data_IF_850857971158
#
_entry.id   IF_850857971158
#
_cell.length_a   1.000
_cell.length_b   1.000
_cell.length_c   1.000
_cell.angle_alpha   90.00
_cell.angle_beta   90.00
_cell.angle_gamma   90.00
#
_symmetry.space_group_name_H-M   'P 1'
#
loop_
_entity.id
_entity.type
_entity.pdbx_description
1 polymer ?
#
# COMPACT_ATOMS: atom_id res chain seq x y z
N UNK A 1 -20.71 12.68 12.71
CA UNK A 1 -19.31 11.07 12.59
C UNK A 1 -19.49 10.51 11.37
N UNK A 2 -18.59 10.94 10.42
CA UNK A 2 -18.58 10.59 9.06
C UNK A 2 -17.45 9.25 9.46
N UNK A 3 -18.88 7.88 8.78
CA UNK A 3 -18.24 6.55 8.48
C UNK A 3 -17.24 6.55 7.50
N UNK A 4 -16.28 7.03 7.51
CA UNK A 4 -15.11 6.61 6.13
C UNK A 4 -14.94 5.07 6.21
N UNK A 5 -15.92 4.86 5.09
CA UNK A 5 -15.79 3.17 4.64
C UNK A 5 -14.48 3.31 4.17
N UNK A 6 -13.59 2.57 4.77
CA UNK A 6 -11.90 2.30 4.24
C UNK A 6 -12.54 1.06 3.06
N UNK A 7 -12.01 1.21 2.07
CA UNK A 7 -11.67 -0.06 0.77
C UNK A 7 -10.24 -0.76 0.68
N UNK A 8 -10.46 -1.94 1.19
CA UNK A 8 -9.39 -2.77 1.09
C UNK A 8 -8.86 -3.23 -0.48
N UNK A 9 -7.55 -2.51 -0.44
CA UNK A 9 -7.79 -3.30 -2.08
C UNK A 9 -6.70 -4.79 -1.57
N UNK A 10 -6.91 -5.98 -2.59
CA UNK A 10 -6.50 -7.34 -2.98
C UNK A 10 -5.82 -7.87 -3.44
N UNK A 11 -5.08 -8.86 -3.73
CA UNK A 11 -4.49 -9.43 -4.83
C UNK A 11 -5.34 -10.65 -5.36
N UNK A 12 -5.67 -10.29 -6.85
CA UNK A 12 -7.01 -11.58 -7.44
C UNK A 12 -6.01 -12.33 -7.45
N UNK A 13 -5.00 -13.47 -7.15
CA UNK A 13 -4.29 -14.39 -7.18
C UNK A 13 -4.08 -15.12 -5.78
N UNK A 14 -4.12 -14.85 -5.19
CA UNK A 14 -4.18 -15.23 -3.39
C UNK A 14 -5.05 -14.38 -2.24
N UNK A 15 -6.22 -13.56 -2.82
CA UNK A 15 -6.85 -12.83 -1.97
C UNK A 15 -6.41 -12.10 -0.88
N UNK A 16 -4.97 -12.03 -0.57
CA UNK A 16 -4.24 -10.61 0.54
C UNK A 16 -4.96 -9.69 0.53
N UNK A 17 -4.76 -9.48 1.37
CA UNK A 17 -4.96 -7.33 1.50
C UNK A 17 -3.70 -6.90 1.25
N UNK A 18 -3.46 -6.15 0.39
CA UNK A 18 -2.25 -5.13 -0.28
C UNK A 18 -2.35 -3.84 0.52
N UNK A 19 -2.74 -2.88 0.41
CA UNK A 19 -3.01 -1.95 1.06
C UNK A 19 -4.75 -1.01 0.99
N UNK A 20 -4.93 -0.25 1.49
CA UNK A 20 -6.10 0.40 1.73
C UNK A 20 -6.58 1.66 0.92
N UNK A 21 -7.76 2.17 0.49
CA UNK A 21 -7.90 3.20 -0.53
C UNK A 21 -6.86 4.19 0.48
N UNK A 22 -6.55 4.39 1.30
CA UNK A 22 -5.95 5.87 2.42
C UNK A 22 -4.30 5.82 2.27
N UNK A 23 -3.81 4.57 1.51
CA UNK A 23 -2.28 4.20 0.78
C UNK A 23 -2.20 4.84 -0.52
N UNK A 24 -3.37 5.11 -1.55
CA UNK A 24 -3.37 5.55 -2.56
C UNK A 24 -2.87 6.49 -3.30
N UNK A 25 -1.82 7.20 -3.34
CA UNK A 25 -1.50 8.42 -3.99
C UNK A 25 -2.28 8.89 -5.14
N UNK A 26 -3.82 9.45 -4.65
CA UNK A 26 -4.56 10.61 -5.66
C UNK A 26 -3.82 11.89 -5.53
N UNK A 27 -3.60 11.95 -7.54
CA UNK A 27 -2.87 12.93 -8.06
C UNK A 27 -4.01 13.45 -9.08
N UNK A 28 -3.71 14.90 -9.35
CA UNK A 28 -4.37 15.46 -10.27
C UNK A 28 -3.61 15.50 -11.68
N UNK A 29 -4.13 15.14 -12.72
CA UNK A 29 -3.82 15.40 -14.28
C UNK A 29 -3.23 16.51 -14.01
N UNK A 30 -1.98 16.46 -15.01
CA UNK A 30 -1.29 18.21 -15.52
C UNK A 30 -2.48 18.61 -16.74
N UNK A 31 -2.83 19.31 -16.85
CA UNK A 31 -2.96 20.31 -17.94
C UNK A 31 -2.73 20.60 -18.50
N UNK A 32 -3.40 19.92 -19.97
CA UNK A 32 -2.42 20.21 -21.59
C UNK A 32 -2.63 21.45 -22.29
N UNK A 33 -1.30 22.26 -23.23
CA UNK A 33 -1.59 22.67 -23.71
C UNK A 33 -2.82 23.67 -24.92
N UNK A 34 -3.78 24.55 -25.03
CA UNK A 34 -4.90 24.28 -25.47
C UNK A 34 -6.30 23.75 -25.38
N UNK A 35 -6.38 22.81 -23.47
CA UNK A 35 -7.62 22.14 -23.06
C UNK A 35 -8.03 23.40 -22.34
N UNK A 36 -8.88 23.69 -21.79
CA UNK A 36 -10.00 24.79 -21.12
C UNK A 36 -10.45 23.83 -19.78
N UNK A 37 -9.90 22.22 -19.46
CA UNK A 37 -10.41 21.31 -18.62
C UNK A 37 -10.01 21.96 -17.05
N UNK A 38 -10.88 21.63 -16.26
CA UNK A 38 -10.87 22.10 -14.63
C UNK A 38 -9.72 20.36 -14.15
N UNK A 39 -8.90 20.81 -13.47
CA UNK A 39 -7.74 19.78 -13.23
C UNK A 39 -8.35 18.65 -12.00
N UNK A 40 -8.27 17.79 -13.17
CA UNK A 40 -9.14 16.26 -12.84
C UNK A 40 -8.19 15.10 -11.93
N UNK A 41 -9.01 14.61 -11.31
CA UNK A 41 -8.71 13.50 -10.23
C UNK A 41 -7.84 12.28 -11.40
N UNK A 42 -6.05 11.79 -11.50
CA UNK A 42 -6.41 10.38 -12.25
C UNK A 42 -6.49 9.35 -12.02
N UNK A 43 -7.73 8.49 -13.22
CA UNK A 43 -7.45 7.23 -12.81
C UNK A 43 -7.10 6.14 -14.23
N UNK A 44 -5.98 6.95 -14.32
CA UNK A 44 -4.95 6.25 -15.80
C UNK A 44 -3.92 5.22 -15.51
N UNK A 45 -3.97 4.67 -16.31
CA UNK A 45 -2.50 3.44 -15.92
C UNK A 45 -2.60 2.39 -14.79
N UNK A 46 -1.79 2.46 -14.28
CA UNK A 46 -1.15 2.21 -12.64
C UNK A 46 -1.91 2.63 -11.57
N UNK A 47 -2.14 2.14 -10.35
CA UNK A 47 -2.20 2.46 -9.38
C UNK A 47 -0.93 2.71 -8.41
N UNK A 48 -0.98 4.30 -8.03
CA UNK A 48 0.43 4.37 -7.16
C UNK A 48 -0.11 4.63 -5.84
N UNK A 49 1.09 4.16 -4.89
CA UNK A 49 0.94 3.86 -3.22
C UNK A 49 1.97 4.90 -2.73
N UNK A 50 1.71 4.98 -1.64
CA UNK A 50 2.71 5.73 -0.29
C UNK A 50 3.58 4.15 -0.15
N UNK A 51 4.72 4.85 0.42
CA UNK A 51 5.47 3.39 1.14
C UNK A 51 5.24 2.71 2.47
N UNK A 52 4.75 1.43 2.45
CA UNK A 52 4.41 0.45 3.17
C UNK A 52 5.03 -0.05 3.91
N UNK A 53 5.31 -1.04 5.11
CA UNK A 53 6.19 -1.62 6.32
C UNK A 53 6.33 -2.80 5.38
N UNK A 54 5.44 -3.88 4.56
CA UNK A 54 5.64 -4.73 3.98
C UNK A 54 6.77 -4.93 2.98
N UNK A 55 6.76 -3.68 2.07
CA UNK A 55 7.44 -3.36 1.01
C UNK A 55 8.92 -3.35 1.20
N UNK A 56 9.66 -3.06 2.40
CA UNK A 56 10.67 -3.02 3.29
C UNK A 56 11.51 -4.73 2.84
N UNK A 57 10.44 -5.83 2.78
CA UNK A 57 11.04 -7.29 2.64
C UNK A 57 11.28 -7.22 1.46
N UNK A 58 10.50 -6.20 0.12
CA UNK A 58 10.50 -6.63 -1.44
C UNK A 58 11.70 -6.16 -1.91
N UNK A 59 12.25 -4.35 -1.18
CA UNK A 59 12.91 -3.72 -2.12
C UNK A 59 14.36 -3.67 -1.52
N UNK A 60 14.94 -4.26 -2.33
CA UNK A 60 16.41 -4.26 -2.30
C UNK A 60 17.51 -3.05 -2.42
N UNK A 61 16.90 -2.64 -3.80
CA UNK A 61 17.55 -1.82 -5.05
C UNK A 61 16.82 -0.10 -4.60
N UNK A 62 17.53 0.56 -5.44
CA UNK A 62 17.01 1.97 -6.40
C UNK A 62 14.97 1.75 -6.99
N UNK A 63 15.14 1.04 -7.41
CA UNK A 63 13.97 0.53 -8.48
C UNK A 63 13.82 -1.10 -8.45
N UNK A 64 12.86 -1.73 -8.66
CA UNK A 64 12.33 -2.76 -8.95
C UNK A 64 11.03 -3.31 -9.38
N UNK A 65 11.12 -4.89 -8.89
CA UNK A 65 9.63 -5.31 -9.48
C UNK A 65 8.99 -5.59 -7.71
N UNK A 66 7.74 -5.53 -8.25
CA UNK A 66 7.08 -5.73 -6.83
C UNK A 66 6.02 -7.56 -7.03
N UNK A 67 6.48 -8.61 -6.29
CA UNK A 67 5.83 -9.67 -6.56
C UNK A 67 4.53 -9.96 -5.15
N UNK A 68 3.74 -11.29 -5.37
CA UNK A 68 2.48 -11.31 -4.34
C UNK A 68 3.66 -12.37 -3.52
N UNK A 69 3.55 -12.17 -2.05
CA UNK A 69 3.99 -12.38 -0.89
C UNK A 69 3.72 -13.98 -1.14
N UNK A 70 2.54 -14.58 -1.81
CA UNK A 70 2.07 -16.13 -1.77
C UNK A 70 2.22 -16.53 -2.84
N UNK A 71 1.66 -16.16 -3.79
CA UNK A 71 1.64 -16.87 -5.29
C UNK A 71 3.07 -16.16 -6.43
N UNK A 72 3.69 -15.50 -6.21
CA UNK A 72 5.12 -14.81 -6.93
C UNK A 72 5.08 -14.35 -7.95
N UNK A 73 3.55 -14.22 -8.11
CA UNK A 73 3.32 -13.37 -9.69
C UNK A 73 3.75 -11.69 -9.29
N UNK A 74 4.50 -11.32 -10.16
CA UNK A 74 4.55 -10.02 -10.71
C UNK A 74 3.44 -8.84 -10.35
N UNK A 75 3.54 -8.53 -9.23
CA UNK A 75 1.92 -7.45 -8.79
C UNK A 75 1.63 -6.07 -9.43
N UNK A 76 3.19 -6.07 -9.63
CA UNK A 76 3.84 -3.77 -9.75
C UNK A 76 5.40 -3.75 -10.02
N UNK A 77 5.41 -2.69 -9.86
CA UNK A 77 7.50 -2.28 -9.85
C UNK A 77 7.30 -1.14 -8.91
N UNK A 78 8.76 -0.86 -8.75
CA UNK A 78 8.71 0.57 -7.52
C UNK A 78 10.08 1.42 -8.29
N UNK A 79 10.19 2.28 -7.86
CA UNK A 79 11.13 3.16 -8.01
C UNK A 79 11.10 4.48 -6.94
N UNK A 80 12.64 4.44 -6.20
CA UNK A 80 12.04 5.13 -4.56
C UNK A 80 12.60 6.41 -5.08
N UNK A 81 13.22 6.92 -6.31
CA UNK A 81 13.67 8.56 -6.91
C UNK A 81 12.37 8.99 -7.73
N UNK A 82 11.53 8.02 -7.91
CA UNK A 82 10.15 7.93 -8.61
C UNK A 82 10.01 8.02 -10.00
N UNK A 83 9.11 8.11 -10.35
CA UNK A 83 8.31 7.31 -12.19
C UNK A 83 7.38 8.38 -12.20
N UNK A 84 7.01 8.61 -14.18
CA UNK A 84 5.97 9.78 -14.58
C UNK A 84 4.98 8.19 -14.71
N UNK A 85 3.50 9.18 -13.84
CA UNK A 85 2.53 8.38 -14.22
C UNK A 85 2.20 8.71 -15.63
N UNK A 86 1.62 7.84 -16.17
CA UNK A 86 0.65 7.62 -17.93
C UNK A 86 0.16 9.13 -17.97
N UNK A 87 0.07 10.15 -17.37
CA UNK A 87 -1.11 11.39 -16.73
C UNK A 87 0.32 12.49 -16.93
N UNK A 88 1.30 11.90 -17.26
CA UNK A 88 3.06 13.11 -17.01
C UNK A 88 3.14 13.42 -16.10
N UNK A 89 2.20 13.01 -14.81
CA UNK A 89 2.86 13.82 -13.43
C UNK A 89 3.75 12.48 -12.82
N UNK A 90 4.72 13.09 -12.19
CA UNK A 90 5.64 12.68 -11.67
C UNK A 90 5.55 12.44 -9.87
N UNK A 91 5.58 10.92 -9.63
CA UNK A 91 5.52 10.82 -8.50
C UNK A 91 6.83 10.04 -7.49
N UNK A 92 6.54 10.14 -6.14
CA UNK A 92 7.88 9.52 -5.51
C UNK A 92 7.37 9.41 -4.26
N UNK A 93 7.22 8.36 -3.30
CA UNK A 93 8.25 7.15 -4.27
C UNK A 93 7.16 6.40 -5.27
N UNK A 94 7.90 6.44 -6.21
CA UNK A 94 6.53 5.43 -7.23
C UNK A 94 6.53 4.10 -6.77
N UNK A 95 5.59 3.71 -6.17
CA UNK A 95 5.64 2.16 -5.71
C UNK A 95 4.33 2.13 -6.64
N UNK A 96 4.04 0.76 -7.42
CA UNK A 96 2.63 1.53 -8.67
C UNK A 96 2.22 -0.44 -8.52
N UNK A 97 1.44 -0.25 -8.81
CA UNK A 97 0.65 -2.01 -8.89
C UNK A 97 -0.22 -2.12 -10.01
N UNK A 98 -0.42 -2.59 -11.01
CA UNK A 98 -1.18 -3.10 -12.01
C UNK A 98 -2.54 -3.46 -11.49
N UNK A 99 -3.50 -2.32 -12.13
CA UNK A 99 -5.02 -2.89 -11.67
C UNK A 99 -6.17 -4.00 -11.89
N UNK A 100 -5.13 -5.04 -13.25
CA UNK A 100 -5.73 -6.27 -13.56
C UNK A 100 -5.35 -7.52 -12.10
N UNK A 101 -4.18 -6.82 -11.20
CA UNK A 101 -4.02 -7.97 -10.08
C UNK A 101 -4.50 -7.51 -9.11
N UNK A 102 -5.58 -6.09 -9.56
CA UNK A 102 -5.82 -5.76 -7.82
C UNK A 102 -7.60 -6.18 -7.94
N UNK A 103 -8.45 -6.41 -7.06
CA UNK A 103 -10.27 -6.43 -6.43
C UNK A 103 -10.25 -5.43 -5.23
N UNK A 104 -11.40 -4.44 -5.48
CA UNK A 104 -11.71 -3.88 -4.34
C UNK A 104 -12.52 -4.27 -3.63
N UNK A 105 -11.86 -4.71 -2.37
CA UNK A 105 -13.54 -5.13 -1.51
C UNK A 105 -13.81 -3.97 -0.05
N UNK A 106 -15.10 -3.69 -0.39
CA UNK A 106 -15.68 -2.63 0.14
C UNK A 106 -15.80 -3.23 1.40
N UNK A 107 -15.52 -2.05 2.55
CA UNK A 107 -15.06 -2.07 3.80
C UNK A 107 -16.49 -3.09 4.54
N UNK A 108 -16.45 -4.07 5.04
CA UNK A 108 -17.43 -4.51 5.76
C UNK A 108 -17.64 -6.37 5.87
N UNK A 109 -16.51 -6.52 4.86
CA UNK A 109 -16.08 -7.89 4.93
C UNK A 109 -14.91 -8.67 4.64
N UNK A 110 -14.05 -8.70 5.47
CA UNK A 110 -12.80 -9.52 5.46
C UNK A 110 -12.16 -9.12 7.07
N UNK A 111 -11.98 -10.81 7.60
CA UNK A 111 -11.28 -11.46 8.89
C UNK A 111 -10.12 -10.96 8.72
N UNK A 112 -9.76 -9.21 9.63
CA UNK A 112 -8.47 -9.54 10.05
C UNK A 112 -7.75 -10.38 10.75
N UNK A 113 -6.81 -10.20 9.57
CA UNK A 113 -5.60 -11.77 10.38
C UNK A 113 -4.70 -10.67 11.56
N UNK A 114 -5.74 -11.03 12.96
CA UNK A 114 -5.63 -10.59 14.16
C UNK A 114 -3.88 -11.26 14.59
N UNK A 115 -3.28 -10.70 14.87
CA UNK A 115 -2.11 -10.42 15.73
C UNK A 115 -2.63 -11.90 16.60
N UNK A 116 -1.41 -12.83 16.68
CA UNK A 116 -1.34 -13.71 17.83
C UNK A 116 -0.82 -13.50 19.07
N UNK A 117 -1.21 -12.86 20.18
CA UNK A 117 -0.91 -11.87 21.12
C UNK A 117 -0.65 -13.03 23.15
N UNK A 118 -0.02 -12.81 23.39
CA UNK A 118 -0.01 -13.11 24.63
C UNK A 118 0.15 -14.64 25.39
N UNK A 119 0.80 -15.11 26.41
CA UNK A 119 1.20 -14.69 27.83
C UNK A 119 3.09 -14.94 27.81
N UNK A 120 3.55 -14.45 28.96
CA UNK A 120 3.19 -13.80 30.50
C UNK A 120 4.02 -12.95 30.87
N UNK A 121 4.70 -12.58 31.60
CA UNK A 121 3.86 -11.95 33.04
C UNK A 121 4.95 -11.38 33.64
N UNK A 122 4.35 -10.36 34.88
CA UNK A 122 5.12 -9.36 35.81
C UNK A 122 4.39 -10.01 37.36
N UNK A 123 5.34 -10.09 37.65
CA UNK A 123 4.85 -9.77 39.21
C UNK A 123 6.04 -9.52 40.42
N UNK A 124 6.27 -8.62 41.13
CA UNK A 124 7.21 -8.43 42.48
C UNK A 124 8.72 -9.25 42.76
N UNK A 125 8.94 -7.89 43.07
CA UNK A 125 10.60 -8.52 43.69
C UNK A 125 10.32 -9.02 45.82
N UNK A 126 10.94 -9.74 46.30
CA UNK A 126 12.00 -8.61 47.98
C UNK A 126 13.40 -9.02 47.98
N UNK A 127 13.97 -8.22 48.53
CA UNK A 127 14.30 -8.14 49.87
C UNK A 127 15.87 -9.04 49.69
N UNK A 128 16.52 -8.72 49.82
CA UNK A 128 17.76 -8.88 50.49
C UNK A 128 19.02 -10.40 50.53
N UNK A 129 20.22 -9.56 50.20
CA UNK A 129 21.39 -10.68 50.63
C UNK A 129 22.24 -10.03 50.87
N UNK A 130 23.29 -9.47 51.91
CA UNK A 130 24.26 -8.96 52.44
C UNK A 130 25.47 -9.98 52.01
N UNK A 131 26.89 -8.96 51.83
CA UNK A 131 28.19 -9.75 51.79
C UNK A 131 29.71 -8.57 52.05
#
# INVERSE_FOLDING_TARGET
>A
MSVTSVTSLILTCSRSVLFHSEDVIHHLCPKKDGDSQSVKPCNQGELFTNALEWFNSQTSDVQGKLYCPKCAVKIGSYNWCGEPCVCGRWLTPAFHFSRKHLDELPGGAIPSAKDEEVEAQVDSSPENCEA
#
